data_IF_551937904697
#
_entry.id   IF_551937904697
#
_cell.length_a   1.000
_cell.length_b   1.000
_cell.length_c   1.000
_cell.angle_alpha   90.00
_cell.angle_beta   90.00
_cell.angle_gamma   90.00
#
_symmetry.space_group_name_H-M   'P 1'
#
loop_
_entity.id
_entity.type
_entity.pdbx_description
1 polymer ?
#
# COMPACT_ATOMS: atom_id res chain seq x y z
N UNK A 1 15.80 -50.59 -16.45
CA UNK A 1 15.28 -50.76 -17.79
C UNK A 1 15.62 -49.56 -18.62
N UNK A 2 16.74 -49.22 -19.91
CA UNK A 2 17.26 -48.86 -20.44
C UNK A 2 17.29 -46.97 -20.18
N UNK A 3 18.88 -46.77 -20.39
CA UNK A 3 19.43 -45.82 -20.28
C UNK A 3 19.49 -44.86 -21.80
N UNK A 4 19.44 -43.89 -21.95
CA UNK A 4 20.28 -43.38 -23.32
C UNK A 4 20.44 -41.90 -23.03
N UNK A 5 22.00 -41.45 -22.35
CA UNK A 5 22.80 -40.97 -23.17
C UNK A 5 22.72 -40.00 -24.37
N UNK A 6 22.98 -38.77 -23.85
CA UNK A 6 23.09 -37.54 -24.82
C UNK A 6 24.27 -37.54 -25.84
N UNK A 7 24.37 -37.07 -27.01
CA UNK A 7 25.11 -36.50 -27.81
C UNK A 7 25.29 -35.27 -28.50
N UNK A 8 26.36 -34.57 -28.32
CA UNK A 8 27.00 -33.42 -29.13
C UNK A 8 26.80 -34.07 -30.39
N UNK A 9 26.26 -33.14 -31.21
CA UNK A 9 26.49 -33.05 -32.72
C UNK A 9 26.80 -31.80 -33.08
N UNK A 10 28.11 -30.80 -32.85
CA UNK A 10 28.82 -30.69 -34.44
C UNK A 10 28.86 -30.17 -35.77
N UNK A 11 28.91 -29.06 -35.62
CA UNK A 11 28.95 -28.32 -37.15
C UNK A 11 29.91 -28.58 -37.75
N UNK A 12 28.74 -29.96 -38.62
CA UNK A 12 29.46 -29.68 -40.06
C UNK A 12 29.51 -28.68 -41.17
N UNK A 13 30.59 -28.28 -41.89
CA UNK A 13 30.69 -28.08 -43.26
C UNK A 13 30.46 -28.81 -44.00
N UNK A 14 28.90 -28.38 -44.95
CA UNK A 14 28.76 -29.31 -45.95
C UNK A 14 28.67 -28.31 -47.05
N UNK A 15 29.62 -28.72 -47.97
CA UNK A 15 29.99 -28.32 -49.28
C UNK A 15 29.06 -28.95 -50.09
N UNK A 16 27.95 -28.17 -50.67
CA UNK A 16 27.30 -28.31 -51.61
C UNK A 16 27.30 -28.32 -52.84
N UNK A 17 28.19 -28.46 -53.79
CA UNK A 17 28.25 -27.67 -55.28
C UNK A 17 26.77 -28.02 -56.30
N UNK A 18 26.63 -27.18 -56.52
CA UNK A 18 26.10 -27.39 -58.19
C UNK A 18 24.59 -27.57 -58.09
N UNK A 19 23.72 -26.85 -58.36
CA UNK A 19 22.97 -26.64 -59.37
C UNK A 19 23.23 -25.21 -60.17
N UNK A 20 23.84 -24.62 -60.70
CA UNK A 20 24.58 -23.34 -61.52
C UNK A 20 23.57 -23.18 -62.21
N UNK A 21 22.56 -22.26 -61.43
CA UNK A 21 21.51 -20.98 -62.77
C UNK A 21 22.57 -19.78 -62.91
N UNK A 22 23.07 -19.97 -64.24
CA UNK A 22 24.05 -19.06 -64.71
C UNK A 22 23.26 -17.50 -64.64
N UNK A 23 23.08 -16.49 -63.66
CA UNK A 23 23.29 -15.09 -64.14
C UNK A 23 24.09 -14.84 -64.95
N UNK A 24 23.01 -13.94 -66.53
CA UNK A 24 24.19 -13.43 -66.87
C UNK A 24 25.21 -12.25 -66.63
N UNK A 25 26.44 -12.16 -66.92
CA UNK A 25 27.08 -10.69 -66.39
C UNK A 25 26.57 -9.58 -66.24
N UNK A 26 26.28 -8.50 -65.23
CA UNK A 26 26.12 -7.68 -65.09
C UNK A 26 26.85 -7.33 -66.53
N UNK A 27 25.87 -6.15 -67.07
CA UNK A 27 26.28 -5.11 -68.05
C UNK A 27 27.27 -3.91 -67.42
N UNK A 28 28.26 -3.94 -68.08
CA UNK A 28 28.93 -2.16 -67.69
C UNK A 28 27.72 -1.11 -67.15
N UNK A 29 26.67 -1.32 -68.21
CA UNK A 29 25.78 0.02 -67.37
C UNK A 29 25.29 -0.32 -66.26
N UNK A 30 24.75 -1.64 -65.79
CA UNK A 30 24.33 -2.07 -64.64
C UNK A 30 25.05 -2.27 -63.43
N UNK A 31 26.32 -2.32 -63.42
CA UNK A 31 27.37 -1.92 -62.53
C UNK A 31 27.42 -0.62 -62.43
N UNK A 32 27.87 0.44 -63.43
CA UNK A 32 27.31 1.84 -62.93
C UNK A 32 26.47 2.20 -62.25
N UNK A 33 24.90 1.72 -62.38
CA UNK A 33 23.70 2.00 -61.52
C UNK A 33 23.83 1.48 -60.39
N UNK A 34 24.63 0.23 -59.91
CA UNK A 34 24.73 0.04 -58.62
C UNK A 34 26.06 0.82 -57.64
N UNK A 35 27.06 0.82 -58.40
CA UNK A 35 27.87 2.32 -58.08
C UNK A 35 27.38 3.46 -57.61
N UNK A 36 26.16 3.67 -58.30
CA UNK A 36 25.77 5.00 -58.06
C UNK A 36 24.50 5.32 -56.83
N UNK A 37 24.09 4.05 -57.03
CA UNK A 37 23.23 3.68 -56.07
C UNK A 37 23.64 3.53 -54.48
N UNK A 38 24.93 3.15 -54.66
CA UNK A 38 25.73 2.29 -53.67
C UNK A 38 26.40 3.29 -52.79
N UNK A 39 26.62 4.93 -53.69
CA UNK A 39 27.25 6.15 -53.09
C UNK A 39 25.53 7.38 -53.03
N UNK A 40 24.97 7.54 -53.66
CA UNK A 40 23.86 7.83 -52.99
C UNK A 40 22.92 7.32 -51.82
N UNK A 41 23.42 6.03 -51.37
CA UNK A 41 22.68 5.43 -50.09
C UNK A 41 23.60 5.78 -49.07
N UNK A 42 25.20 5.96 -49.24
CA UNK A 42 26.59 6.07 -48.50
C UNK A 42 26.23 7.95 -47.98
N UNK A 43 25.88 8.44 -49.05
CA UNK A 43 25.93 10.09 -48.73
C UNK A 43 24.46 10.51 -47.89
N UNK A 44 23.32 9.98 -48.02
CA UNK A 44 22.21 9.54 -47.04
C UNK A 44 22.41 9.40 -46.13
N UNK A 45 23.05 7.99 -45.78
CA UNK A 45 23.46 7.67 -44.53
C UNK A 45 24.43 8.79 -43.68
N UNK A 46 25.54 9.26 -44.04
CA UNK A 46 26.50 10.50 -43.79
C UNK A 46 25.28 11.28 -44.06
N UNK A 47 24.53 12.17 -44.30
CA UNK A 47 23.63 13.44 -43.73
C UNK A 47 22.87 13.27 -42.91
N UNK A 48 22.40 11.66 -42.63
CA UNK A 48 21.31 11.35 -41.55
C UNK A 48 22.12 11.49 -39.92
N UNK A 49 23.56 11.45 -40.04
CA UNK A 49 24.36 11.26 -38.94
C UNK A 49 25.16 13.05 -38.88
N UNK A 50 25.43 13.54 -39.95
CA UNK A 50 25.36 15.26 -39.62
C UNK A 50 23.89 15.60 -38.74
N UNK A 51 22.87 15.52 -39.50
CA UNK A 51 21.82 16.10 -38.43
C UNK A 51 21.60 15.56 -36.98
N UNK A 52 22.32 14.47 -36.76
CA UNK A 52 22.36 14.15 -35.30
C UNK A 52 23.05 14.40 -34.46
N UNK A 53 24.32 15.73 -34.96
CA UNK A 53 25.17 16.37 -34.21
C UNK A 53 25.67 17.59 -33.80
N UNK A 54 24.36 18.03 -34.63
CA UNK A 54 23.74 19.54 -33.80
C UNK A 54 22.72 19.85 -33.17
N UNK A 55 22.54 18.94 -32.10
CA UNK A 55 20.78 19.42 -31.60
C UNK A 55 21.37 18.62 -30.58
N UNK A 56 22.15 19.46 -29.53
CA UNK A 56 22.63 18.99 -28.25
C UNK A 56 21.12 19.72 -27.59
N UNK A 57 20.26 19.35 -27.45
CA UNK A 57 19.69 20.17 -26.11
C UNK A 57 20.49 20.78 -24.99
N UNK A 58 20.10 21.99 -24.76
CA UNK A 58 21.13 22.53 -23.67
C UNK A 58 20.72 21.79 -22.30
N UNK A 59 21.64 21.38 -22.14
CA UNK A 59 21.52 20.51 -20.82
C UNK A 59 20.39 21.48 -19.85
N UNK A 60 19.09 20.91 -19.30
CA UNK A 60 18.50 21.66 -18.13
C UNK A 60 19.29 22.28 -17.14
N UNK A 61 19.48 23.81 -17.28
CA UNK A 61 19.78 24.40 -15.98
C UNK A 61 19.67 23.67 -14.28
N UNK A 62 20.53 23.51 -13.58
CA UNK A 62 20.43 23.14 -12.31
C UNK A 62 19.25 23.59 -11.77
N UNK A 63 18.56 22.88 -11.59
CA UNK A 63 17.13 22.93 -10.62
C UNK A 63 18.06 22.91 -9.09
N UNK A 64 17.38 24.23 -8.52
CA UNK A 64 18.30 24.39 -7.65
C UNK A 64 16.92 23.22 -6.53
N UNK A 65 16.99 22.67 -6.58
CA UNK A 65 16.82 21.34 -5.33
C UNK A 65 17.13 22.02 -3.91
N UNK A 66 15.74 21.92 -3.06
CA UNK A 66 16.64 22.16 -1.54
C UNK A 66 17.35 20.95 -1.02
N UNK A 67 18.24 20.77 0.20
CA UNK A 67 18.74 19.64 0.77
C UNK A 67 17.92 19.34 1.12
N UNK A 68 18.29 17.65 1.75
CA UNK A 68 17.29 16.97 2.61
C UNK A 68 17.25 17.27 4.10
N UNK A 69 18.18 17.56 4.66
CA UNK A 69 18.60 18.58 5.76
C UNK A 69 17.76 19.59 5.79
N UNK A 70 17.66 21.06 4.58
CA UNK A 70 17.13 21.84 4.86
C UNK A 70 15.65 21.88 4.90
N UNK A 71 14.60 20.43 4.06
CA UNK A 71 13.61 20.10 4.02
C UNK A 71 13.36 19.10 5.49
N UNK A 72 14.01 19.02 5.98
CA UNK A 72 13.65 18.12 7.49
C UNK A 72 14.00 19.56 8.29
N UNK A 73 14.86 20.29 8.54
CA UNK A 73 14.72 21.58 9.60
C UNK A 73 13.42 22.36 9.45
N UNK A 74 12.92 22.31 8.18
CA UNK A 74 11.51 23.28 7.83
C UNK A 74 10.29 22.49 8.33
N UNK A 75 10.67 21.02 8.20
CA UNK A 75 9.59 20.89 8.95
C UNK A 75 9.69 20.47 10.74
N UNK A 76 10.97 20.42 10.86
CA UNK A 76 11.17 20.62 12.62
C UNK A 76 10.23 21.55 13.20
N UNK A 77 11.12 22.68 12.07
CA UNK A 77 10.68 24.73 12.94
C UNK A 77 9.25 24.78 12.98
N UNK A 78 8.41 23.65 11.92
CA UNK A 78 6.84 23.34 12.37
C UNK A 78 6.04 22.78 13.38
N UNK A 79 7.18 21.75 13.88
CA UNK A 79 6.64 21.09 14.80
C UNK A 79 6.49 22.25 16.46
N UNK A 80 5.61 22.57 16.52
CA UNK A 80 5.06 22.89 18.23
C UNK A 80 5.22 21.58 19.38
N UNK A 81 5.11 22.48 20.58
CA UNK A 81 5.16 21.44 21.68
C UNK A 81 4.18 20.21 21.25
N UNK A 82 4.25 19.09 21.39
CA UNK A 82 3.31 17.87 21.10
C UNK A 82 2.08 17.97 21.79
N UNK A 83 0.95 18.81 21.18
CA UNK A 83 -0.35 18.80 22.09
C UNK A 83 -1.32 17.54 21.44
N UNK A 84 -1.94 16.41 21.88
CA UNK A 84 -2.58 15.95 21.35
C UNK A 84 -3.78 16.74 20.80
N UNK A 85 -4.87 15.63 19.42
CA UNK A 85 -5.92 16.70 18.88
C UNK A 85 -6.69 15.72 17.88
N UNK A 86 -8.06 16.03 18.15
CA UNK A 86 -9.02 14.90 17.12
C UNK A 86 -8.68 15.32 16.09
N UNK A 87 -8.39 14.19 15.16
CA UNK A 87 -7.77 13.91 14.10
C UNK A 87 -9.01 13.14 13.33
N UNK A 88 -9.62 13.59 12.43
CA UNK A 88 -11.10 12.75 11.61
C UNK A 88 -10.82 13.46 10.17
N UNK A 89 -10.94 11.91 9.52
CA UNK A 89 -11.25 12.19 7.65
C UNK A 89 -12.49 12.46 7.60
N UNK A 90 -12.85 13.35 6.37
CA UNK A 90 -13.89 13.35 5.73
C UNK A 90 -13.92 13.61 4.60
N UNK A 91 -14.58 13.05 3.74
CA UNK A 91 -14.94 13.11 2.61
C UNK A 91 -13.98 13.79 1.45
N UNK A 92 -14.27 15.10 1.78
CA UNK A 92 -12.97 15.99 1.18
C UNK A 92 -12.19 16.69 2.48
N UNK A 93 -11.39 16.47 2.39
CA UNK A 93 -10.05 16.49 3.72
C UNK A 93 -10.14 16.20 5.37
N UNK A 94 -9.88 16.80 5.98
CA UNK A 94 -9.91 16.46 7.07
C UNK A 94 -10.58 17.06 8.65
N UNK A 95 -10.89 16.79 9.70
CA UNK A 95 -10.83 17.36 11.03
C UNK A 95 -10.31 17.52 11.57
N UNK A 96 -9.61 18.92 12.03
CA UNK A 96 -8.63 19.13 12.72
C UNK A 96 -9.37 20.09 14.46
N UNK A 97 -9.43 19.26 15.77
CA UNK A 97 -9.52 20.03 16.89
C UNK A 97 -10.91 20.57 16.23
N UNK A 98 -12.24 20.02 15.25
CA UNK A 98 -13.03 20.19 15.24
C UNK A 98 -13.44 21.40 13.81
N UNK A 99 -12.08 21.51 13.46
CA UNK A 99 -11.92 22.64 12.25
C UNK A 99 -11.72 21.16 11.07
N UNK A 100 -12.16 22.16 9.96
CA UNK A 100 -12.43 21.32 8.62
C UNK A 100 -10.95 22.16 8.52
N UNK A 101 -9.74 20.95 7.33
CA UNK A 101 -9.34 21.51 6.85
C UNK A 101 -8.82 20.72 5.30
N UNK A 102 -8.62 22.28 4.36
CA UNK A 102 -9.20 22.17 3.37
C UNK A 102 -7.74 22.47 2.47
N UNK A 103 -7.33 22.01 1.35
CA UNK A 103 -5.55 22.44 0.71
C UNK A 103 -6.48 23.24 -0.50
N UNK A 104 -6.55 24.03 -1.01
CA UNK A 104 -6.98 25.08 -2.36
C UNK A 104 -6.11 24.41 -3.42
N UNK A 105 -5.23 24.06 -3.31
CA UNK A 105 -4.41 23.49 -4.28
C UNK A 105 -5.14 21.69 -4.76
N UNK A 106 -5.79 21.17 -4.46
CA UNK A 106 -7.04 20.01 -4.52
C UNK A 106 -7.32 19.50 -3.53
N UNK A 107 -8.00 18.12 -3.94
CA UNK A 107 -9.00 17.39 -3.21
C UNK A 107 -7.56 16.56 -2.48
N UNK A 108 -7.92 16.75 -0.63
CA UNK A 108 -7.28 15.50 -0.01
C UNK A 108 -7.75 14.04 -0.13
N UNK A 109 -7.09 13.27 -0.36
CA UNK A 109 -7.53 11.83 -0.62
C UNK A 109 -7.01 10.90 0.02
N UNK A 110 -6.05 10.79 0.90
CA UNK A 110 -5.41 10.21 1.93
C UNK A 110 -4.66 10.70 3.09
N UNK A 111 -4.78 10.49 3.99
CA UNK A 111 -4.46 11.10 5.72
C UNK A 111 -3.79 10.21 5.95
N UNK A 112 -2.54 10.51 7.10
CA UNK A 112 -1.77 10.03 7.94
C UNK A 112 -1.37 10.28 9.04
N UNK A 113 -2.21 10.34 10.24
CA UNK A 113 -1.72 11.45 11.11
C UNK A 113 -1.55 10.24 12.38
N UNK A 114 -0.84 11.49 13.97
CA UNK A 114 -0.01 11.35 14.83
C UNK A 114 -1.15 12.07 15.69
N UNK A 115 -1.89 10.98 16.46
CA UNK A 115 -2.80 12.17 17.87
C UNK A 115 -2.43 12.66 18.57
N UNK A 116 -1.11 12.25 18.96
CA UNK A 116 -0.37 12.63 20.04
C UNK A 116 0.44 13.51 19.85
N UNK A 117 0.94 13.80 18.89
CA UNK A 117 2.23 14.79 18.01
C UNK A 117 1.07 15.73 17.33
N UNK A 118 0.49 15.27 17.03
CA UNK A 118 -0.47 16.43 15.46
C UNK A 118 0.11 16.21 14.62
N UNK A 119 1.30 15.77 14.43
CA UNK A 119 1.89 15.59 12.67
C UNK A 119 1.02 14.50 11.67
N UNK A 120 0.95 14.98 10.78
CA UNK A 120 -0.17 14.72 10.04
C UNK A 120 0.65 15.16 8.10
N UNK A 121 0.17 13.90 7.42
CA UNK A 121 0.81 13.89 6.37
C UNK A 121 -0.69 14.00 5.49
N UNK A 122 -0.80 13.85 4.52
CA UNK A 122 -2.00 14.58 3.52
C UNK A 122 -1.37 13.85 2.20
N UNK A 123 -2.14 13.10 1.29
CA UNK A 123 -1.84 13.48 -0.20
C UNK A 123 -3.38 13.77 -1.16
N UNK A 124 -2.28 14.85 -1.93
CA UNK A 124 -3.54 15.37 -2.75
C UNK A 124 -3.42 15.24 -4.03
N UNK A 125 -4.60 14.89 -4.49
CA UNK A 125 -5.14 14.62 -5.79
C UNK A 125 -5.02 15.79 -6.92
N UNK A 126 -3.57 16.12 -7.54
CA UNK A 126 -3.67 17.18 -8.20
C UNK A 126 -3.53 16.75 -9.86
N UNK A 127 -3.72 15.10 -10.57
CA UNK A 127 -4.23 15.04 -11.21
C UNK A 127 -4.84 13.35 -11.44
N UNK A 128 -5.26 12.79 -12.55
CA UNK A 128 -5.55 11.64 -12.53
C UNK A 128 -4.93 10.94 -12.20
N UNK A 129 -3.12 10.73 -12.07
CA UNK A 129 -2.51 9.46 -11.67
C UNK A 129 -1.31 10.70 -10.78
N UNK A 130 -1.75 11.68 -10.21
CA UNK A 130 -0.84 12.62 -9.65
C UNK A 130 -1.23 12.82 -8.06
N UNK A 131 0.01 12.17 -7.37
CA UNK A 131 -0.86 13.06 -5.88
C UNK A 131 0.80 13.68 -5.31
N UNK A 132 0.39 14.47 -4.15
CA UNK A 132 1.24 15.56 -3.58
C UNK A 132 0.87 14.96 -2.66
N UNK A 133 2.38 15.00 -1.62
CA UNK A 133 2.32 14.52 -0.70
C UNK A 133 2.54 15.78 0.42
N UNK A 134 1.87 16.20 1.09
CA UNK A 134 2.38 17.41 2.27
C UNK A 134 2.52 17.18 3.79
N UNK A 135 3.11 17.77 4.35
CA UNK A 135 3.24 17.35 5.52
C UNK A 135 2.82 19.06 6.72
N UNK A 136 2.11 18.82 7.19
CA UNK A 136 1.22 19.72 8.40
C UNK A 136 1.71 19.55 9.61
N UNK A 137 1.43 20.41 10.94
CA UNK A 137 1.22 19.71 12.23
C UNK A 137 0.28 21.00 12.97
N UNK A 138 -0.34 20.12 13.31
CA UNK A 138 -1.67 20.58 13.95
C UNK A 138 -1.55 21.60 15.50
N UNK A 139 -0.27 21.55 15.70
CA UNK A 139 0.22 22.43 16.74
C UNK A 139 0.93 23.69 16.33
N UNK A 140 0.87 23.83 15.23
CA UNK A 140 1.37 25.30 14.35
C UNK A 140 0.18 25.79 13.13
N UNK A 141 0.58 27.42 13.26
CA UNK A 141 -0.29 27.99 12.07
C UNK A 141 0.37 27.91 11.04
N UNK A 142 1.59 27.06 11.11
CA UNK A 142 2.07 27.20 9.45
C UNK A 142 1.85 26.71 8.45
N UNK A 143 1.99 27.00 7.49
CA UNK A 143 1.27 26.45 5.73
C UNK A 143 2.00 25.02 5.43
N UNK A 144 0.76 24.30 5.25
CA UNK A 144 1.55 22.88 4.63
C UNK A 144 3.24 22.79 4.19
N UNK A 145 3.58 21.91 4.24
CA UNK A 145 4.77 21.62 3.82
C UNK A 145 5.31 20.26 2.42
N UNK A 146 5.45 20.47 1.54
CA UNK A 146 5.37 19.83 0.39
C UNK A 146 6.86 18.72 0.46
N UNK A 147 6.56 17.23 0.64
CA UNK A 147 7.11 16.78 0.75
C UNK A 147 8.42 16.32 -0.75
N UNK A 148 7.06 16.05 -1.43
CA UNK A 148 7.01 15.54 -3.03
C UNK A 148 6.01 14.80 -3.91
N UNK A 149 5.84 14.73 -4.91
CA UNK A 149 5.26 14.21 -5.44
C UNK A 149 5.08 12.35 -5.83
N UNK A 150 3.85 11.97 -5.85
CA UNK A 150 4.17 10.65 -6.91
C UNK A 150 2.91 10.76 -8.07
N UNK A 151 3.31 9.59 -8.84
CA UNK A 151 3.19 9.49 -10.32
C UNK A 151 2.59 8.15 -10.46
N UNK A 152 1.38 7.86 -10.82
CA UNK A 152 1.40 6.24 -11.09
C UNK A 152 0.82 6.06 -12.62
N UNK A 153 1.70 4.83 -13.35
CA UNK A 153 1.36 4.62 -14.63
C UNK A 153 1.21 2.70 -14.31
N UNK A 154 1.44 2.38 -15.89
CA UNK A 154 1.72 0.79 -15.91
C UNK A 154 2.38 -0.12 -15.62
N UNK A 155 3.16 0.47 -15.23
CA UNK A 155 4.80 -0.07 -14.11
C UNK A 155 4.84 0.32 -12.55
N UNK A 156 4.60 1.06 -12.21
CA UNK A 156 3.58 1.32 -10.52
C UNK A 156 3.76 2.69 -10.21
N UNK A 157 4.03 3.04 -9.00
CA UNK A 157 4.38 4.36 -8.87
C UNK A 157 5.81 4.96 -8.55
N UNK A 158 6.05 6.05 -8.86
CA UNK A 158 7.10 6.95 -8.75
C UNK A 158 6.60 7.73 -7.52
N UNK A 159 7.90 8.15 -6.20
CA UNK A 159 7.84 9.31 -5.47
C UNK A 159 9.48 10.21 -6.15
N UNK A 160 8.81 11.14 -6.29
CA UNK A 160 9.55 12.39 -5.98
C UNK A 160 9.57 13.09 -5.56
N UNK A 161 10.68 13.14 -4.14
CA UNK A 161 10.97 14.33 -3.20
C UNK A 161 11.34 15.37 -4.52
N UNK A 162 10.89 17.13 -3.10
CA UNK A 162 11.47 18.41 -3.34
C UNK A 162 12.58 18.22 -3.57
N UNK A 163 13.59 17.23 -3.14
CA UNK A 163 14.75 17.36 -3.30
C UNK A 163 15.38 16.76 -4.09
N UNK A 164 14.34 15.79 -5.21
CA UNK A 164 14.99 15.24 -5.89
C UNK A 164 15.09 13.55 -5.73
N UNK A 165 15.50 13.19 -4.74
CA UNK A 165 15.60 11.86 -3.82
C UNK A 165 14.29 10.82 -4.72
N UNK A 166 14.36 10.06 -5.04
CA UNK A 166 13.27 9.27 -6.01
C UNK A 166 13.28 8.15 -5.27
N UNK A 167 11.59 7.35 -5.52
CA UNK A 167 11.76 6.15 -4.84
C UNK A 167 10.75 5.47 -5.68
N UNK A 168 10.46 3.85 -6.22
CA UNK A 168 9.64 3.10 -7.15
C UNK A 168 9.42 2.23 -6.31
N UNK A 169 8.37 1.72 -6.72
CA UNK A 169 7.55 0.52 -6.45
C UNK A 169 5.89 0.27 -6.68
N UNK A 170 4.71 -0.20 -6.20
CA UNK A 170 3.85 -0.67 -6.48
C UNK A 170 2.44 -0.23 -6.33
N UNK A 171 2.81 0.60 -4.78
CA UNK A 171 2.45 0.95 -3.94
C UNK A 171 2.67 2.49 -3.57
N UNK A 172 2.24 3.67 -3.04
CA UNK A 172 2.61 4.49 -2.17
C UNK A 172 1.11 5.22 -0.97
N UNK A 173 1.87 5.30 -0.04
CA UNK A 173 1.06 5.41 1.45
C UNK A 173 1.89 6.37 1.98
N UNK A 174 0.76 7.27 2.90
CA UNK A 174 1.67 8.20 3.83
C UNK A 174 1.47 7.71 4.92
N UNK A 175 2.56 8.42 5.96
CA UNK A 175 2.91 7.92 7.57
C UNK A 175 2.73 9.38 7.97
N UNK A 176 2.20 9.82 9.04
CA UNK A 176 2.43 11.24 9.78
C UNK A 176 3.82 11.59 9.60
N UNK A 177 4.82 11.11 9.34
CA UNK A 177 6.44 11.35 9.62
C UNK A 177 6.82 11.94 7.63
N UNK A 178 6.18 11.00 7.34
CA UNK A 178 6.56 10.85 5.56
C UNK A 178 5.74 10.22 4.49
N UNK A 179 6.24 9.43 3.59
CA UNK A 179 5.44 8.36 3.30
C UNK A 179 6.18 7.28 2.59
N UNK A 180 5.67 6.00 2.56
CA UNK A 180 5.95 4.71 2.47
C UNK A 180 5.50 4.40 0.97
N UNK A 181 6.97 4.09 0.35
CA UNK A 181 7.07 3.10 -1.28
C UNK A 181 7.01 1.40 -0.87
N UNK A 182 5.75 1.00 -1.43
CA UNK A 182 5.79 -0.16 -1.37
C UNK A 182 5.95 -1.39 -2.23
N UNK A 183 6.64 -2.54 -2.32
CA UNK A 183 7.04 -3.11 -3.20
C UNK A 183 6.23 -4.59 -2.95
N UNK A 184 6.20 -5.93 -3.69
CA UNK A 184 6.01 -7.08 -3.34
C UNK A 184 6.64 -7.68 -1.92
N UNK A 185 8.00 -7.09 -2.02
CA UNK A 185 8.74 -7.82 -0.36
C UNK A 185 9.53 -6.97 0.25
N UNK A 186 9.05 -5.75 -0.36
CA UNK A 186 9.86 -4.58 0.66
C UNK A 186 9.52 -3.41 0.77
N UNK A 187 9.72 -2.33 1.95
CA UNK A 187 8.72 -1.21 1.86
C UNK A 187 9.80 -0.29 1.98
N UNK A 188 10.19 0.95 1.23
CA UNK A 188 11.15 2.20 1.67
C UNK A 188 10.32 3.15 2.16
N UNK A 189 10.65 3.64 3.60
CA UNK A 189 10.19 4.72 4.49
C UNK A 189 10.80 5.62 4.17
N UNK A 190 10.04 7.05 3.73
CA UNK A 190 11.41 8.24 3.38
C UNK A 190 10.52 9.07 4.73
N UNK A 191 11.47 9.42 5.15
CA UNK A 191 11.36 10.82 6.14
C UNK A 191 12.11 12.12 5.79
N UNK A 192 11.81 12.76 5.90
CA UNK A 192 12.85 14.55 5.33
C UNK A 192 13.84 14.40 6.42
N UNK A 193 15.14 14.28 5.91
CA UNK A 193 16.01 15.03 6.44
C UNK A 193 16.63 13.39 6.81
N UNK A 194 16.05 12.24 6.51
CA UNK A 194 16.50 11.20 7.21
C UNK A 194 17.16 10.11 6.03
N UNK A 195 17.50 9.23 6.95
CA UNK A 195 17.82 8.31 5.08
C UNK A 195 16.85 7.56 4.98
N UNK A 196 16.50 6.62 3.88
CA UNK A 196 15.46 6.22 3.39
C UNK A 196 15.58 4.72 4.33
N UNK A 197 14.90 4.32 4.89
CA UNK A 197 14.50 2.88 6.15
C UNK A 197 13.67 1.78 4.76
N UNK A 198 14.71 0.53 5.13
CA UNK A 198 14.13 -0.32 4.60
C UNK A 198 13.37 -1.63 5.08
N UNK A 199 12.40 -2.02 5.06
CA UNK A 199 11.73 -3.16 5.67
C UNK A 199 11.31 -4.46 4.96
N UNK A 200 11.69 -5.48 4.92
CA UNK A 200 11.58 -6.56 4.78
C UNK A 200 9.92 -7.23 4.64
N UNK A 201 9.32 -7.51 3.93
CA UNK A 201 8.12 -7.95 4.44
C UNK A 201 8.09 -9.49 4.02
N UNK A 202 7.37 -10.17 5.17
CA UNK A 202 7.93 -11.76 5.03
C UNK A 202 7.27 -12.26 3.88
N UNK A 203 7.60 -13.64 3.56
CA UNK A 203 7.55 -14.42 2.16
C UNK A 203 6.19 -14.72 2.29
N UNK A 204 5.28 -14.58 1.27
CA UNK A 204 3.89 -14.95 1.02
C UNK A 204 2.82 -13.96 1.65
N UNK A 205 3.59 -12.77 1.97
CA UNK A 205 2.79 -11.53 1.96
C UNK A 205 3.04 -10.53 1.61
N UNK A 206 2.14 -9.54 1.50
CA UNK A 206 2.68 -7.75 0.69
C UNK A 206 2.31 -7.36 1.65
N UNK A 207 2.44 -5.77 1.10
CA UNK A 207 1.91 -4.77 1.90
C UNK A 207 0.51 -4.23 1.85
N UNK A 208 -0.50 -4.59 3.08
CA UNK A 208 -2.33 -4.21 2.59
C UNK A 208 -1.87 -2.69 1.92
N UNK A 209 -2.74 -2.39 1.11
CA UNK A 209 -2.96 -1.00 0.15
C UNK A 209 -3.33 -0.23 0.51
N UNK A 210 -4.41 -0.27 1.31
CA UNK A 210 -5.16 0.76 2.53
C UNK A 210 -4.33 0.50 4.13
N UNK A 211 -4.02 1.60 4.39
CA UNK A 211 -3.55 1.42 5.92
C UNK A 211 -4.22 2.55 6.65
N UNK A 212 -5.19 1.88 8.00
CA UNK A 212 -6.18 2.49 8.70
C UNK A 212 -5.15 3.44 9.73
N UNK A 213 -4.54 2.60 10.35
CA UNK A 213 -3.31 3.23 11.55
C UNK A 213 -2.06 3.61 10.51
N UNK A 214 -1.21 4.28 11.42
CA UNK A 214 -0.34 5.28 11.33
C UNK A 214 0.97 4.40 11.28
N UNK A 215 1.46 4.19 10.55
CA UNK A 215 3.04 3.86 10.67
C UNK A 215 4.51 4.66 11.36
N UNK A 216 3.70 5.89 11.15
CA UNK A 216 5.15 6.93 11.18
C UNK A 216 5.13 7.06 12.84
N UNK A 217 3.77 6.66 13.61
CA UNK A 217 4.17 6.80 14.88
C UNK A 217 3.53 5.54 15.84
N UNK A 218 3.46 4.46 14.98
CA UNK A 218 3.08 3.12 16.01
C UNK A 218 4.61 2.42 15.66
N UNK A 219 5.19 2.40 13.94
CA UNK A 219 6.16 1.41 13.55
C UNK A 219 5.21 -0.03 12.70
N UNK A 220 4.07 0.41 13.00
CA UNK A 220 3.34 -1.24 12.69
C UNK A 220 2.61 -1.05 11.16
N UNK A 221 2.98 -1.94 10.32
CA UNK A 221 2.41 -2.01 9.01
C UNK A 221 1.67 -2.93 8.96
N UNK A 222 0.25 -3.02 8.21
CA UNK A 222 -0.71 -3.88 8.21
C UNK A 222 -0.24 -4.67 6.75
N UNK A 223 0.49 -5.74 6.65
CA UNK A 223 0.20 -6.59 5.86
C UNK A 223 -0.82 -7.96 5.64
N UNK A 224 -1.34 -8.19 4.19
CA UNK A 224 -1.78 -9.10 3.80
C UNK A 224 -1.38 -10.18 3.07
N UNK A 225 -1.56 -11.56 3.62
CA UNK A 225 -1.56 -13.09 2.64
C UNK A 225 -1.78 -12.62 1.55
N UNK A 226 -0.87 -13.57 0.65
CA UNK A 226 -1.23 -13.75 -0.62
C UNK A 226 -1.84 -14.80 -0.86
N UNK A 227 -2.83 -14.74 -1.85
CA UNK A 227 -3.28 -15.55 -2.09
C UNK A 227 -2.76 -16.87 -2.88
N UNK A 228 -3.07 -18.06 -2.07
CA UNK A 228 -2.66 -19.43 -2.21
C UNK A 228 -2.79 -19.57 -3.76
N UNK A 229 -1.88 -19.93 -4.72
CA UNK A 229 -2.70 -20.55 -5.92
C UNK A 229 -2.48 -22.67 -5.05
N UNK A 230 -3.89 -22.74 -5.29
CA UNK A 230 -4.14 -24.06 -4.60
C UNK A 230 -2.93 -25.36 -4.83
N UNK A 231 -2.28 -25.35 -5.29
CA UNK A 231 -1.16 -26.19 -5.39
C UNK A 231 -0.37 -26.43 -3.77
N UNK A 232 0.31 -24.99 -2.98
CA UNK A 232 0.81 -24.59 -1.77
C UNK A 232 0.49 -25.30 -0.59
N UNK A 233 -0.85 -26.12 -0.60
CA UNK A 233 -1.07 -26.17 1.39
C UNK A 233 0.09 -27.27 1.76
N UNK A 234 0.42 -28.10 1.00
CA UNK A 234 1.23 -29.30 1.21
C UNK A 234 2.25 -28.64 2.49
N UNK A 235 3.02 -27.31 2.15
CA UNK A 235 3.90 -27.11 2.94
C UNK A 235 4.28 -26.27 4.25
N UNK A 236 2.53 -26.18 4.71
CA UNK A 236 2.53 -25.12 6.03
C UNK A 236 2.02 -25.99 7.14
N UNK A 237 1.96 -27.38 6.87
CA UNK A 237 1.79 -28.01 8.09
C UNK A 237 2.85 -28.36 8.77
N UNK A 238 4.47 -28.02 8.09
CA UNK A 238 5.25 -28.24 9.00
C UNK A 238 5.90 -27.10 9.72
N UNK A 239 5.95 -25.93 9.60
CA UNK A 239 5.74 -24.90 10.50
C UNK A 239 4.93 -24.79 11.71
N UNK A 240 3.74 -25.36 12.24
CA UNK A 240 3.01 -24.80 13.32
C UNK A 240 3.75 -26.06 14.40
N UNK A 241 4.94 -26.50 14.13
CA UNK A 241 6.07 -27.06 14.94
C UNK A 241 6.29 -25.88 16.36
N UNK A 242 6.48 -24.46 16.63
CA UNK A 242 7.37 -23.77 17.27
C UNK A 242 6.77 -22.60 17.97
N UNK A 243 5.42 -22.27 17.60
CA UNK A 243 4.69 -21.07 18.35
C UNK A 243 3.45 -22.05 19.10
N UNK A 244 4.06 -21.55 20.55
CA UNK A 244 3.11 -22.42 21.39
C UNK A 244 1.16 -22.30 20.89
N UNK A 245 0.30 -23.60 21.72
CA UNK A 245 -0.43 -24.17 21.70
C UNK A 245 -1.96 -22.61 21.29
N UNK A 246 -2.19 -21.55 20.27
CA UNK A 246 -3.06 -20.99 20.33
C UNK A 246 -4.24 -21.82 19.99
N UNK A 247 -4.91 -22.64 20.47
CA UNK A 247 -5.72 -23.51 20.14
C UNK A 247 -7.23 -22.93 20.25
N UNK A 248 -7.92 -22.49 18.52
CA UNK A 248 -8.71 -21.57 18.70
C UNK A 248 -8.54 -20.71 16.87
N UNK A 249 -7.58 -21.06 16.09
CA UNK A 249 -7.61 -19.72 14.76
C UNK A 249 -7.63 -20.74 13.80
N UNK A 250 -8.57 -21.51 13.33
CA UNK A 250 -8.53 -21.93 11.70
C UNK A 250 -9.25 -20.77 10.62
N UNK A 251 -8.42 -20.87 9.81
CA UNK A 251 -9.02 -20.17 8.29
C UNK A 251 -8.29 -18.76 8.09
N UNK A 252 -8.84 -18.03 9.10
CA UNK A 252 -9.02 -16.90 9.09
C UNK A 252 -7.51 -15.35 9.38
N UNK A 253 -6.68 -16.82 9.60
CA UNK A 253 -5.36 -15.69 9.29
C UNK A 253 -4.49 -14.84 8.38
N UNK A 254 -5.62 -14.05 8.05
CA UNK A 254 -5.68 -13.54 6.01
C UNK A 254 -4.67 -12.15 6.69
N UNK A 255 -4.30 -11.28 7.78
CA UNK A 255 -3.62 -10.26 8.21
C UNK A 255 -2.82 -10.63 9.43
N UNK A 256 -1.89 -9.59 9.25
CA UNK A 256 -1.10 -9.25 10.46
C UNK A 256 -0.47 -7.63 10.30
N UNK A 257 -0.40 -7.35 11.47
CA UNK A 257 0.53 -5.89 11.47
C UNK A 257 2.20 -6.74 12.13
N UNK A 258 2.88 -5.98 10.91
CA UNK A 258 4.67 -6.09 11.29
C UNK A 258 4.72 -4.70 11.84
N UNK A 259 5.84 -5.22 13.14
CA UNK A 259 6.77 -4.25 13.12
C UNK A 259 8.08 -3.82 12.18
N UNK A 260 8.05 -2.31 12.44
CA UNK A 260 9.38 -2.38 11.47
C UNK A 260 10.94 -2.71 11.80
N UNK A 261 10.75 -2.02 13.34
CA UNK A 261 12.46 -2.16 13.60
C UNK A 261 12.39 -3.63 14.69
N UNK A 262 11.59 -4.20 15.18
CA UNK A 262 11.64 -5.67 15.76
C UNK A 262 11.30 -7.19 14.80
N UNK A 263 10.59 -6.34 13.92
CA UNK A 263 10.32 -7.84 12.99
C UNK A 263 9.14 -8.24 13.88
N UNK A 264 8.49 -8.00 14.62
CA UNK A 264 7.26 -8.74 15.86
C UNK A 264 6.49 -8.67 14.49
N UNK A 265 5.33 -9.79 14.76
CA UNK A 265 4.01 -10.03 13.87
C UNK A 265 3.34 -10.27 14.86
N UNK A 266 1.90 -9.53 14.33
CA UNK A 266 0.83 -9.35 15.57
C UNK A 266 -0.31 -10.15 14.66
N UNK A 267 -0.81 -11.48 14.90
CA UNK A 267 -1.82 -12.37 14.04
C UNK A 267 -3.24 -11.67 14.11
N UNK A 268 -4.05 -11.39 12.91
CA UNK A 268 -5.21 -10.81 12.99
C UNK A 268 -6.23 -11.81 12.57
N UNK A 269 -7.16 -12.29 13.40
CA UNK A 269 -8.32 -12.82 12.75
C UNK A 269 -9.44 -12.13 11.77
N UNK A 270 -8.60 -12.36 11.09
CA UNK A 270 -9.68 -11.44 9.89
C UNK A 270 -9.10 -12.58 7.91
N UNK A 271 -10.03 -13.05 7.59
CA UNK A 271 -10.29 -13.26 6.45
C UNK A 271 -9.76 -12.39 4.98
N UNK A 272 -9.15 -12.55 3.80
CA UNK A 272 -8.81 -12.18 3.00
C UNK A 272 -9.88 -12.61 2.06
N UNK A 273 -10.87 -13.35 2.15
CA UNK A 273 -11.86 -13.51 1.25
C UNK A 273 -13.58 -12.79 1.20
N UNK A 274 -13.28 -11.36 2.38
CA UNK A 274 -14.54 -10.84 2.55
C UNK A 274 -14.14 -9.50 1.96
N UNK A 275 -13.07 -8.85 1.22
CA UNK A 275 -12.93 -7.55 0.84
C UNK A 275 -13.44 -7.62 -0.50
N UNK A 276 -13.91 -8.12 -1.18
CA UNK A 276 -14.36 -7.94 -2.71
C UNK A 276 -16.00 -7.48 -2.74
N UNK A 277 -16.32 -7.05 -3.61
CA UNK A 277 -17.42 -6.49 -3.77
C UNK A 277 -18.22 -7.19 -5.14
N UNK A 278 -19.30 -7.78 -5.09
CA UNK A 278 -19.85 -8.07 -6.68
C UNK A 278 -20.87 -7.05 -7.16
N UNK A 279 -20.83 -7.27 -8.57
CA UNK A 279 -21.66 -5.98 -8.84
C UNK A 279 -22.65 -7.04 -10.37
N UNK A 280 -23.75 -7.34 -10.24
CA UNK A 280 -24.74 -7.93 -11.38
C UNK A 280 -24.45 -7.13 -12.85
N UNK A 281 -24.59 -7.70 -14.03
CA UNK A 281 -24.73 -7.34 -15.23
C UNK A 281 -25.89 -7.72 -15.70
N UNK A 282 -26.57 -6.97 -17.07
CA UNK A 282 -28.10 -7.08 -17.65
C UNK A 282 -28.94 -7.96 -16.54
N UNK A 283 -29.46 -7.49 -15.37
CA UNK A 283 -30.31 -7.89 -14.17
C UNK A 283 -31.37 -7.52 -14.51
N UNK A 284 -32.60 -8.56 -15.15
CA UNK A 284 -33.91 -8.84 -15.10
C UNK A 284 -34.32 -9.15 -13.71
N UNK A 285 -35.63 -8.58 -13.95
CA UNK A 285 -36.71 -8.91 -12.72
C UNK A 285 -37.09 -10.82 -12.85
N UNK A 286 -36.87 -11.42 -12.09
CA UNK A 286 -37.25 -13.01 -12.13
C UNK A 286 -38.73 -12.97 -11.50
N UNK A 287 -38.93 -12.36 -10.17
CA UNK A 287 -39.77 -12.06 -9.14
C UNK A 287 -39.81 -10.86 -8.46
N UNK A 288 -40.42 -10.73 -7.48
CA UNK A 288 -40.81 -9.57 -6.44
C UNK A 288 -39.12 -9.73 -5.53
N UNK A 289 -38.49 -10.42 -5.78
CA UNK A 289 -37.53 -11.21 -4.22
C UNK A 289 -36.13 -11.45 -5.15
N UNK A 290 -36.14 -11.90 -5.90
CA UNK A 290 -34.92 -12.47 -7.28
C UNK A 290 -34.81 -11.68 -8.36
N UNK A 291 -33.49 -10.98 -8.24
CA UNK A 291 -32.78 -10.60 -9.60
C UNK A 291 -31.85 -11.58 -10.80
N UNK A 292 -32.44 -12.41 -11.63
CA UNK A 292 -31.10 -12.73 -12.48
C UNK A 292 -29.98 -11.87 -13.76
N UNK A 293 -29.03 -12.07 -12.94
CA UNK A 293 -28.21 -11.19 -13.83
C UNK A 293 -27.68 -12.23 -14.94
N UNK A 294 -26.73 -11.55 -15.74
CA UNK A 294 -26.37 -12.27 -17.04
C UNK A 294 -24.58 -12.76 -16.49
N UNK A 295 -24.16 -11.85 -15.61
CA UNK A 295 -22.73 -12.39 -14.89
C UNK A 295 -23.01 -11.22 -13.94
N UNK A 296 -21.38 -11.69 -12.81
CA UNK A 296 -21.00 -10.59 -11.89
C UNK A 296 -19.54 -10.48 -12.23
N UNK A 297 -19.19 -9.59 -11.99
CA UNK A 297 -18.07 -8.55 -11.66
C UNK A 297 -17.95 -8.39 -10.18
N UNK A 298 -16.06 -9.13 -9.97
CA UNK A 298 -15.77 -9.27 -8.32
C UNK A 298 -14.78 -8.06 -8.40
N UNK A 299 -14.47 -7.08 -7.33
CA UNK A 299 -13.45 -6.28 -7.15
C UNK A 299 -12.81 -5.70 -5.84
N UNK A 300 -11.88 -5.69 -5.17
CA UNK A 300 -12.28 -5.49 -4.10
C UNK A 300 -12.37 -3.93 -3.73
N UNK A 301 -12.84 -3.62 -2.74
CA UNK A 301 -13.19 -2.13 -2.49
C UNK A 301 -13.79 -1.73 -1.17
N UNK A 302 -13.55 -0.79 -0.48
CA UNK A 302 -13.91 0.08 0.35
C UNK A 302 -15.30 0.08 0.75
N UNK A 303 -16.18 0.70 -0.24
CA UNK A 303 -17.64 0.99 -0.50
C UNK A 303 -18.18 0.07 -1.32
N UNK A 304 -19.28 -0.65 -0.84
CA UNK A 304 -20.30 -1.05 -1.68
C UNK A 304 -20.55 0.29 -2.59
N UNK A 305 -21.61 -0.36 -3.89
CA UNK A 305 -22.12 0.26 -4.80
C UNK A 305 -23.07 1.51 -4.38
N UNK A 306 -23.63 0.81 -3.46
CA UNK A 306 -24.14 2.04 -2.93
C UNK A 306 -24.18 3.05 -1.68
N UNK A 307 -22.76 3.41 -2.27
CA UNK A 307 -21.88 4.07 -1.26
C UNK A 307 -21.44 3.80 0.57
N UNK A 308 -22.33 2.31 0.41
CA UNK A 308 -22.11 1.83 2.10
C UNK A 308 -20.82 1.38 2.54
N UNK A 309 -20.11 0.83 3.57
CA UNK A 309 -18.66 0.81 4.00
C UNK A 309 -19.23 -0.87 3.40
N UNK A 310 -18.13 -1.29 2.83
CA UNK A 310 -17.85 -2.95 2.60
C UNK A 310 -17.41 -3.44 3.85
N UNK A 311 -18.21 -3.71 5.30
CA UNK A 311 -18.29 -4.32 6.28
C UNK A 311 -16.69 -5.47 6.46
N UNK A 312 -16.87 -6.49 5.42
CA UNK A 312 -16.15 -7.54 4.63
C UNK A 312 -14.49 -6.82 4.73
N UNK A 313 -14.62 -5.97 3.88
CA UNK A 313 -13.06 -5.35 4.03
C UNK A 313 -12.28 -5.18 5.03
N UNK A 314 -11.07 -5.37 5.45
CA UNK A 314 -10.11 -5.50 6.11
C UNK A 314 -9.76 -4.03 7.03
N UNK A 315 -9.83 -3.10 6.20
CA UNK A 315 -9.54 -1.60 6.13
C UNK A 315 -10.96 -1.14 7.05
N UNK A 316 -12.16 -1.53 7.68
CA UNK A 316 -12.89 -1.22 8.52
C UNK A 316 -13.28 -1.84 9.76
N UNK A 317 -12.54 -3.22 9.61
CA UNK A 317 -12.03 -4.22 10.71
C UNK A 317 -10.90 -4.35 11.69
N UNK A 318 -10.13 -3.35 11.24
CA UNK A 318 -8.95 -3.03 11.87
C UNK A 318 -8.46 -1.45 11.88
N UNK A 319 -8.56 -1.02 13.43
CA UNK A 319 -7.59 0.54 13.42
C UNK A 319 -6.25 0.11 14.37
N UNK A 320 -5.28 0.45 14.63
CA UNK A 320 -4.22 0.76 15.41
C UNK A 320 -3.72 2.09 15.70
N UNK A 321 -2.79 2.45 16.27
CA UNK A 321 -2.85 3.84 17.05
C UNK A 321 -1.82 3.75 18.07
N UNK A 322 -1.10 5.06 18.33
CA UNK A 322 -0.12 5.20 18.93
C UNK A 322 -0.62 5.86 20.11
N UNK A 323 -0.68 5.18 21.59
CA UNK A 323 -1.53 5.50 22.49
C UNK A 323 -0.36 6.09 23.59
N UNK A 324 -0.36 7.35 24.71
CA UNK A 324 0.64 7.16 25.81
C UNK A 324 1.23 5.79 26.51
N UNK A 325 0.33 4.81 26.81
CA UNK A 325 0.97 3.57 27.02
C UNK A 325 1.71 2.45 26.18
N UNK A 326 1.81 3.37 24.84
CA UNK A 326 2.12 2.50 23.46
C UNK A 326 1.43 2.23 22.26
N UNK A 327 1.58 1.22 21.25
CA UNK A 327 0.98 1.39 20.43
C UNK A 327 0.00 -0.20 20.50
N UNK A 328 -1.34 0.16 19.98
CA UNK A 328 -3.05 -0.55 20.58
C UNK A 328 -3.53 -0.54 19.10
N UNK A 329 -4.29 -1.92 19.35
CA UNK A 329 -5.02 -2.21 17.95
C UNK A 329 -6.51 -1.96 18.50
N UNK A 330 -7.33 -2.31 17.60
CA UNK A 330 -9.02 -2.31 17.80
C UNK A 330 -9.07 -2.99 16.83
N UNK A 331 -9.63 -4.24 16.99
CA UNK A 331 -9.49 -5.31 15.77
C UNK A 331 -11.12 -6.09 16.03
N UNK A 332 -11.91 -5.73 14.98
CA UNK A 332 -13.00 -7.05 14.70
C UNK A 332 -12.98 -8.19 14.45
N UNK A 333 -12.86 -9.46 14.96
CA UNK A 333 -12.52 -10.50 14.95
C UNK A 333 -13.43 -11.47 14.87
N UNK A 334 -13.33 -13.11 14.54
CA UNK A 334 -13.89 -13.98 14.65
C UNK A 334 -14.82 -14.06 13.97
N UNK A 335 -15.15 -13.85 12.65
CA UNK A 335 -16.18 -13.59 11.56
C UNK A 335 -17.40 -12.13 12.21
N UNK A 336 -17.02 -11.44 12.36
CA UNK A 336 -17.72 -9.57 13.42
C UNK A 336 -17.84 -10.21 14.10
N UNK A 337 -18.12 -10.86 15.28
CA UNK A 337 -18.47 -11.36 16.45
C UNK A 337 -17.84 -10.63 17.47
N UNK A 338 -17.00 -10.85 17.68
CA UNK A 338 -15.89 -9.54 18.91
C UNK A 338 -15.14 -8.48 18.34
N UNK A 339 -14.83 -7.54 19.98
CA UNK A 339 -14.09 -6.83 19.54
C UNK A 339 -13.33 -6.60 20.32
N UNK A 340 -12.16 -6.91 19.89
CA UNK A 340 -10.57 -6.99 20.30
C UNK A 340 -10.14 -5.81 20.77
N UNK A 341 -9.42 -5.72 21.85
CA UNK A 341 -8.52 -4.80 21.85
C UNK A 341 -6.91 -5.22 22.12
N UNK A 342 -6.05 -4.86 21.28
CA UNK A 342 -4.46 -5.62 21.34
C UNK A 342 -3.20 -4.47 21.68
N UNK A 343 -2.73 -4.14 23.21
CA UNK A 343 -1.10 -4.43 22.96
C UNK A 343 -0.48 -4.40 21.91
N UNK A 344 0.27 -4.08 21.21
CA UNK A 344 1.15 -4.13 19.92
C UNK A 344 2.54 -4.85 20.49
N UNK A 345 2.95 -4.22 21.43
CA UNK A 345 4.19 -4.17 22.17
C UNK A 345 4.13 -5.61 22.94
N UNK A 346 3.14 -6.20 23.21
CA UNK A 346 3.25 -7.36 24.20
C UNK A 346 2.23 -8.50 23.72
N UNK A 347 1.38 -8.60 22.42
CA UNK A 347 0.55 -9.12 21.92
C UNK A 347 -0.54 -9.97 23.03
N UNK A 348 -0.99 -8.96 23.71
CA UNK A 348 -1.80 -9.43 24.76
C UNK A 348 -3.39 -8.76 24.30
N UNK A 349 -4.24 -9.63 24.33
CA UNK A 349 -5.70 -9.59 23.39
C UNK A 349 -6.58 -9.48 24.88
N UNK A 350 -7.29 -8.73 24.36
CA UNK A 350 -8.89 -8.68 25.49
C UNK A 350 -10.05 -8.16 24.61
N UNK A 351 -10.93 -9.09 24.73
CA UNK A 351 -12.27 -8.79 23.95
C UNK A 351 -13.37 -8.22 24.95
N UNK A 352 -13.70 -6.83 24.62
CA UNK A 352 -13.84 -5.87 25.08
C UNK A 352 -15.76 -5.57 24.52
N UNK A 353 -15.78 -6.31 23.62
CA UNK A 353 -17.25 -6.22 23.11
C UNK A 353 -17.61 -7.93 22.61
N UNK A 354 -18.36 -8.93 22.71
CA UNK A 354 -19.21 -9.73 22.03
C UNK A 354 -20.17 -9.90 21.63
N UNK A 355 -20.28 -10.18 20.41
CA UNK A 355 -22.10 -10.84 20.21
C UNK A 355 -22.08 -12.02 19.08
N UNK A 356 -23.20 -12.88 19.30
CA UNK A 356 -23.10 -14.14 18.89
C UNK A 356 -23.89 -13.93 17.49
N UNK A 357 -24.70 -12.45 17.10
CA UNK A 357 -25.00 -12.47 15.86
C UNK A 357 -24.49 -11.58 15.25
N UNK A 358 -23.22 -11.45 15.72
CA UNK A 358 -22.25 -10.30 14.90
C UNK A 358 -22.33 -8.92 15.15
N UNK A 359 -21.14 -8.53 14.98
CA UNK A 359 -21.00 -6.76 15.24
C UNK A 359 -21.31 -6.19 13.69
N UNK A 360 -22.27 -4.90 13.43
CA UNK A 360 -21.71 -4.70 12.22
C UNK A 360 -21.22 -3.77 11.98
N UNK A 361 -21.18 -2.83 12.55
CA UNK A 361 -19.76 -2.14 12.25
C UNK A 361 -19.58 -1.73 13.33
N UNK A 362 -18.26 -0.84 13.38
CA UNK A 362 -17.51 0.05 14.41
C UNK A 362 -16.86 1.08 14.07
N UNK A 363 -17.00 1.93 15.29
CA UNK A 363 -15.97 3.31 14.60
C UNK A 363 -14.82 3.36 15.59
N UNK A 364 -13.47 3.79 15.49
CA UNK A 364 -12.50 3.90 16.75
C UNK A 364 -12.42 5.21 16.33
N UNK A 365 -12.25 5.90 17.96
CA UNK A 365 -11.68 7.70 17.71
C UNK A 365 -11.00 7.49 18.84
N UNK A 366 -9.34 8.13 18.71
CA UNK A 366 -8.91 8.80 19.95
C UNK A 366 -8.93 10.02 20.50
N UNK A 367 -9.49 10.50 21.32
CA UNK A 367 -9.68 11.86 21.65
C UNK A 367 -7.96 12.41 21.94
N UNK A 368 -7.79 13.81 22.33
CA UNK A 368 -6.68 14.30 22.62
C UNK A 368 -6.22 13.79 24.08
N UNK A 369 -7.12 13.25 24.98
CA UNK A 369 -6.36 12.52 25.83
C UNK A 369 -5.00 11.42 25.86
N UNK A 370 -5.35 10.51 24.38
CA UNK A 370 -5.20 9.58 24.24
C UNK A 370 -6.22 8.39 24.61
N UNK A 371 -7.18 8.87 25.05
CA UNK A 371 -8.39 7.67 25.49
C UNK A 371 -8.93 7.50 24.18
N UNK A 372 -8.83 5.92 23.71
CA UNK A 372 -9.63 5.31 22.52
C UNK A 372 -10.67 5.05 22.77
N UNK A 373 -11.80 5.66 21.71
CA UNK A 373 -13.71 5.00 22.05
C UNK A 373 -13.96 4.76 20.96
N UNK A 374 -14.65 3.10 21.35
CA UNK A 374 -15.21 2.37 20.30
C UNK A 374 -16.79 2.51 20.30
N UNK A 375 -17.11 2.87 19.09
CA UNK A 375 -18.96 2.51 19.14
C UNK A 375 -18.87 1.58 18.15
N UNK A 376 -19.75 0.79 18.46
CA UNK A 376 -20.41 -0.49 17.85
C UNK A 376 -21.71 -0.20 17.53
N UNK A 377 -22.46 -1.00 16.30
CA UNK A 377 -23.44 -1.22 15.80
C UNK A 377 -23.79 -2.95 16.16
N UNK A 378 -24.90 -2.84 16.93
CA UNK A 378 -25.21 -4.51 17.53
C UNK A 378 -27.01 -4.32 17.44
N UNK A 379 -26.85 -4.68 15.88
CA UNK A 379 -28.38 -5.17 15.27
C UNK A 379 -29.11 -2.95 15.30
N UNK A 380 -30.29 -3.18 15.83
CA UNK A 380 -30.97 -1.97 16.24
C UNK A 380 -30.38 -1.65 17.34
N UNK A 381 -29.42 -1.73 18.01
CA UNK A 381 -29.07 -0.95 18.98
C UNK A 381 -27.47 -0.47 18.87
N UNK A 382 -27.01 0.66 19.62
CA UNK A 382 -25.40 0.89 19.73
C UNK A 382 -24.90 0.40 20.76
N UNK A 383 -23.76 0.00 21.34
CA UNK A 383 -22.65 0.35 22.18
C UNK A 383 -21.68 0.47 22.19
N UNK A 384 -21.54 1.35 22.90
CA UNK A 384 -19.96 2.48 23.55
C UNK A 384 -19.16 1.93 24.08
N UNK A 385 -17.73 2.06 24.13
CA UNK A 385 -17.19 1.78 25.39
C UNK A 385 -16.19 3.12 25.13
N UNK A 386 -16.14 4.09 26.18
CA UNK A 386 -15.87 5.18 26.03
C UNK A 386 -14.07 5.03 26.52
N UNK A 387 -13.37 4.21 27.05
CA UNK A 387 -12.26 3.62 27.35
C UNK A 387 -11.62 2.55 27.05
N UNK A 388 -11.59 2.21 26.12
CA UNK A 388 -11.10 0.88 25.53
C UNK A 388 -9.47 0.67 26.21
N UNK A 389 -8.87 1.14 26.45
CA UNK A 389 -7.50 1.16 27.13
C UNK A 389 -8.12 0.77 28.61
N UNK A 390 -8.73 1.43 29.37
CA UNK A 390 -9.39 0.89 30.54
C UNK A 390 -9.90 -0.58 30.26
N UNK A 391 -11.23 -0.48 29.51
CA UNK A 391 -11.54 -1.72 29.36
C UNK A 391 -10.82 -3.35 29.12
N UNK A 392 -9.31 -2.63 28.31
CA UNK A 392 -8.36 -3.73 28.34
C UNK A 392 -7.75 -4.07 29.10
N UNK A 393 -7.26 -3.05 30.59
CA UNK A 393 -6.67 -3.53 31.87
C UNK A 393 -7.26 -4.24 32.58
N UNK A 394 -9.02 -4.01 32.89
CA UNK A 394 -9.41 -4.44 33.49
C UNK A 394 -10.13 -6.10 33.26
N UNK A 395 -9.76 -6.40 31.53
CA UNK A 395 -9.99 -7.38 30.86
C UNK A 395 -8.97 -8.17 31.48
N UNK A 396 -7.31 -7.73 31.25
CA UNK A 396 -6.38 -8.28 31.71
C UNK A 396 -6.82 -8.81 33.22
N UNK A 397 -6.80 -8.03 34.11
CA UNK A 397 -7.27 -8.39 35.28
C UNK A 397 -7.66 -9.40 35.86
N UNK A 398 -8.85 -9.21 34.96
CA UNK A 398 -9.99 -10.49 35.03
C UNK A 398 -9.32 -11.55 34.52
N UNK A 399 -8.40 -11.59 33.50
CA UNK A 399 -7.88 -13.20 33.54
C UNK A 399 -7.26 -13.73 34.08
N UNK A 400 -5.55 -12.39 34.64
CA UNK A 400 -5.06 -13.07 35.64
C UNK A 400 -5.70 -13.86 37.28
N UNK A 401 -7.17 -13.30 37.38
CA UNK A 401 -7.49 -14.16 38.26
C UNK A 401 -8.16 -14.75 38.04
N UNK A 402 -8.84 -15.45 37.12
CA UNK A 402 -9.27 -16.64 36.44
C UNK A 402 -8.39 -17.51 36.28
N UNK A 403 -6.66 -17.56 36.58
CA UNK A 403 -6.08 -18.44 36.69
C UNK A 403 -5.44 -18.84 37.88
#
# INVERSE_FOLDING_TARGET
MFKFRGLVAVVSLGLIGGCASSQPPMTAEQQAMAQEMQKAFIARMQAGTQNRAARQEPAPAPVNLMSEQELGDKIAALKGEAEPVEIRRVRDGLMIGGKPHLDPEGEITGVAADTLSGDIVYALKSGRNELIFKYLSSTSNGDPVTLGRATRDSSGVSFTSVTGKKLAGDNIIGSSRGVLVTRSSSVFHYVPGQSVDTLMVPENYHVAPSQKGDFGSTGYLLIEKNEETKEGLKGLTNLVGSLGETVGLSEADGYMLLNAETGKLVKLDISTDDKDVSVGRDCKRQNDFVNKCSSFDSYESLYAPDGSRNRGHYFWRVDWMQTPEGPFAVVQESGSRKINVINLDEDKRVTVLERTLGIAEHNVTQTPGGTVRIEAQLGFSKKVVDDALQAYKDGMTTLATAN
#
